data_IF_549252462228
#
_entry.id   IF_549252462228
#
_cell.length_a   1.000
_cell.length_b   1.000
_cell.length_c   1.000
_cell.angle_alpha   90.00
_cell.angle_beta   90.00
_cell.angle_gamma   90.00
#
_symmetry.space_group_name_H-M   'P 1'
#
loop_
_entity.id
_entity.type
_entity.pdbx_description
1 polymer ?
#
# COMPACT_ATOMS: atom_id res chain seq x y z
N UNK A 1 13.02 10.51 11.85
CA UNK A 1 11.98 10.50 11.05
C UNK A 1 10.87 9.62 11.10
N UNK A 2 9.44 9.56 11.18
CA UNK A 2 8.58 8.22 10.98
C UNK A 2 7.52 8.24 10.01
N UNK A 3 7.48 7.32 8.92
CA UNK A 3 6.46 7.71 7.94
C UNK A 3 5.27 6.35 8.42
N UNK A 4 4.34 6.96 7.51
CA UNK A 4 3.14 5.57 7.55
C UNK A 4 1.91 5.75 7.06
N UNK A 5 1.76 4.75 6.47
CA UNK A 5 0.75 4.74 5.11
C UNK A 5 -0.75 4.65 5.66
N UNK A 6 -1.73 5.17 5.77
CA UNK A 6 -3.09 4.59 5.86
C UNK A 6 -4.32 4.67 4.98
N UNK A 7 -5.04 3.94 4.84
CA UNK A 7 -6.26 4.09 3.97
C UNK A 7 -6.91 5.22 3.84
N UNK A 8 -7.50 5.45 2.77
CA UNK A 8 -8.51 6.34 2.54
C UNK A 8 -9.89 5.47 1.92
N UNK A 9 -9.74 4.35 2.05
CA UNK A 9 -10.64 3.57 1.37
C UNK A 9 -10.87 2.21 2.25
N UNK A 10 -11.51 0.61 1.84
CA UNK A 10 -11.22 -0.24 2.45
C UNK A 10 -9.57 -0.80 2.46
N UNK A 11 -9.38 -1.93 2.99
CA UNK A 11 -8.57 -2.79 3.11
C UNK A 11 -9.06 -4.35 1.74
N UNK A 12 -8.04 -4.95 1.58
CA UNK A 12 -8.33 -6.23 0.88
C UNK A 12 -9.19 -6.92 1.66
N UNK A 13 -9.63 -7.91 0.92
CA UNK A 13 -10.50 -9.07 1.47
C UNK A 13 -12.27 -9.01 1.90
N UNK A 14 -12.81 -9.87 1.47
CA UNK A 14 -14.21 -9.90 2.17
C UNK A 14 -14.29 -8.96 3.59
N UNK A 15 -13.82 -9.31 4.56
CA UNK A 15 -13.80 -8.96 6.10
C UNK A 15 -13.30 -7.13 6.41
N UNK A 16 -12.49 -6.55 4.84
CA UNK A 16 -10.86 -5.93 4.85
C UNK A 16 -10.23 -5.61 6.12
N UNK A 17 -10.00 -7.36 6.15
CA UNK A 17 -8.69 -7.75 7.29
C UNK A 17 -7.54 -8.31 6.46
N UNK A 18 -6.97 -7.84 5.45
CA UNK A 18 -5.53 -7.66 4.78
C UNK A 18 -5.14 -6.62 4.66
N UNK A 19 -3.55 -6.97 4.35
CA UNK A 19 -2.65 -5.67 4.08
C UNK A 19 -2.68 -4.79 2.79
N UNK A 20 -3.07 -5.40 1.65
CA UNK A 20 -3.12 -4.58 0.93
C UNK A 20 -4.28 -3.58 0.45
N UNK A 21 -4.32 -2.58 -0.21
CA UNK A 21 -5.43 -1.90 -0.36
C UNK A 21 -6.08 -2.33 -1.07
N UNK A 22 -8.00 -2.39 -0.97
CA UNK A 22 -8.38 -2.30 -1.80
C UNK A 22 -8.99 -1.30 -2.91
N UNK A 23 -9.55 -1.64 -3.82
CA UNK A 23 -10.07 -0.81 -4.63
C UNK A 23 -11.12 -0.13 -4.35
N UNK A 24 -10.96 1.24 -4.00
CA UNK A 24 -11.94 2.40 -3.74
C UNK A 24 -12.48 3.25 -4.80
N UNK A 25 -12.17 3.03 -6.16
CA UNK A 25 -13.13 3.45 -7.40
C UNK A 25 -14.27 3.30 -6.96
N UNK A 26 -15.24 4.47 -7.26
CA UNK A 26 -16.65 4.69 -7.78
C UNK A 26 -17.07 4.50 -8.86
N UNK A 27 -16.35 3.69 -9.74
CA UNK A 27 -16.73 3.70 -11.59
C UNK A 27 -17.26 2.97 -11.28
N UNK A 28 -18.59 3.08 -12.57
CA UNK A 28 -19.38 1.83 -12.80
C UNK A 28 -18.83 0.54 -13.13
N UNK A 29 -18.20 1.10 -13.97
CA UNK A 29 -16.85 0.00 -14.41
C UNK A 29 -15.11 -0.55 -13.87
N UNK A 30 -15.45 -0.57 -12.20
CA UNK A 30 -14.77 -0.73 -11.37
C UNK A 30 -14.46 -2.28 -11.37
N UNK A 31 -12.96 -2.35 -11.50
CA UNK A 31 -12.23 -3.38 -11.52
C UNK A 31 -12.60 -4.44 -10.17
N UNK A 32 -12.56 -5.82 -9.86
CA UNK A 32 -12.80 -6.88 -8.99
C UNK A 32 -12.35 -7.60 -8.54
N UNK A 33 -11.78 -7.93 -7.13
CA UNK A 33 -11.03 -9.14 -6.96
C UNK A 33 -9.37 -8.28 -6.75
N UNK A 34 -8.92 -7.72 -6.94
CA UNK A 34 -8.01 -7.28 -6.55
C UNK A 34 -7.99 -6.05 -5.79
N UNK A 35 -6.57 -6.33 -5.26
CA UNK A 35 -5.94 -4.63 -4.59
C UNK A 35 -4.49 -4.50 -4.57
N UNK A 36 -3.93 -3.76 -3.97
CA UNK A 36 -2.57 -2.95 -4.40
C UNK A 36 -1.82 -3.53 -3.04
N UNK A 37 -0.75 -4.27 -3.11
CA UNK A 37 0.52 -3.72 -2.15
C UNK A 37 1.21 -2.87 -1.99
N UNK A 38 1.54 -2.02 -1.19
CA UNK A 38 2.35 -1.14 -1.06
C UNK A 38 3.64 -1.58 -0.10
N UNK A 39 5.34 -1.54 -0.40
CA UNK A 39 5.87 -2.09 -0.06
C UNK A 39 7.14 -0.64 0.20
N UNK A 40 8.38 -1.28 1.40
CA UNK A 40 9.08 -0.27 1.53
C UNK A 40 10.88 -0.27 0.86
N UNK A 41 10.48 -0.56 -0.09
CA UNK A 41 11.66 -0.79 -1.24
C UNK A 41 11.26 -1.07 -2.45
N UNK A 42 12.25 -0.37 -3.41
CA UNK A 42 11.95 0.32 -5.09
C UNK A 42 11.43 -1.55 -5.61
N UNK A 43 11.72 -2.59 -4.92
CA UNK A 43 11.36 -3.85 -5.57
C UNK A 43 10.42 -4.46 -4.25
N UNK A 44 8.71 -4.88 -4.89
CA UNK A 44 8.37 -5.59 -3.96
C UNK A 44 8.52 -6.92 -3.42
N UNK A 45 8.32 -7.15 -2.05
CA UNK A 45 8.70 -8.17 -1.49
C UNK A 45 10.20 -9.04 -1.25
N UNK A 46 10.56 -8.17 -1.54
CA UNK A 46 12.06 -8.85 -1.67
C UNK A 46 13.05 -8.27 -0.54
N UNK A 47 14.09 -9.63 0.19
CA UNK A 47 15.35 -8.83 1.20
C UNK A 47 13.89 -8.55 1.95
N UNK A 48 14.54 -7.59 2.85
CA UNK A 48 14.08 -6.88 3.63
C UNK A 48 12.48 -6.08 3.47
N UNK A 49 12.17 -6.36 2.48
CA UNK A 49 11.02 -4.89 2.39
C UNK A 49 9.94 -5.35 3.21
N UNK A 50 9.29 -4.44 3.62
CA UNK A 50 8.08 -4.55 4.48
C UNK A 50 7.06 -3.62 3.96
N UNK A 51 5.93 -4.26 4.15
CA UNK A 51 4.40 -3.91 3.17
C UNK A 51 3.96 -3.13 4.26
N UNK A 52 3.41 -1.63 3.49
CA UNK A 52 2.71 -1.22 4.62
C UNK A 52 1.26 -1.68 4.49
N UNK A 53 0.96 -2.17 5.38
CA UNK A 53 -0.10 -3.05 6.03
C UNK A 53 -1.28 -1.77 6.18
N UNK A 54 -2.36 -2.17 5.16
CA UNK A 54 -3.85 -1.26 5.24
C UNK A 54 -4.86 -1.38 6.82
N UNK A 55 -4.71 -2.67 6.99
CA UNK A 55 -5.70 -3.30 8.37
C UNK A 55 -4.81 -2.74 9.90
N UNK A 56 -3.37 -3.04 9.64
CA UNK A 56 -2.67 -2.19 10.74
C UNK A 56 -1.55 -1.74 10.63
N UNK A 57 -1.98 -0.49 10.02
CA UNK A 57 -0.64 0.52 9.94
C UNK A 57 0.11 1.31 10.93
N UNK A 58 1.76 0.54 10.50
CA UNK A 58 2.62 1.03 11.15
C UNK A 58 3.72 1.76 10.85
N UNK A 59 3.99 2.88 11.73
CA UNK A 59 4.70 3.68 11.82
C UNK A 59 6.18 2.90 11.30
N UNK A 60 7.23 3.20 10.22
CA UNK A 60 8.59 2.76 10.02
C UNK A 60 9.31 4.08 10.42
N UNK A 61 10.22 3.86 10.90
CA UNK A 61 11.48 4.91 11.38
C UNK A 61 12.42 4.85 10.03
N UNK A 62 13.01 6.51 9.83
CA UNK A 62 13.77 6.76 8.49
C UNK A 62 14.32 7.29 9.08
N UNK A 63 15.90 6.85 9.01
CA UNK A 63 17.15 7.65 9.53
C UNK A 63 17.15 9.19 8.82
N UNK A 64 17.00 10.40 9.33
CA UNK A 64 17.38 11.49 8.80
C UNK A 64 18.55 12.04 8.78
N UNK A 65 19.33 11.76 9.94
CA UNK A 65 20.45 12.61 10.30
C UNK A 65 21.43 12.69 9.58
N UNK A 66 21.71 11.50 8.34
CA UNK A 66 22.82 11.30 7.59
C UNK A 66 22.50 11.99 6.48
N UNK A 67 21.15 13.00 6.43
CA UNK A 67 21.01 13.62 4.79
C UNK A 67 22.00 14.40 4.01
N UNK A 68 22.12 13.89 3.02
CA UNK A 68 23.41 14.23 2.09
C UNK A 68 22.00 15.88 1.72
N UNK A 69 22.94 16.56 1.16
CA UNK A 69 22.11 18.19 0.93
C UNK A 69 20.90 18.27 1.42
N UNK A 70 20.45 17.89 2.75
CA UNK A 70 19.15 18.40 3.35
C UNK A 70 18.08 17.46 2.68
N UNK A 71 18.34 16.42 1.51
CA UNK A 71 17.21 15.55 1.50
C UNK A 71 17.40 13.76 1.46
N UNK A 72 16.72 13.32 2.17
CA UNK A 72 16.35 11.92 1.79
C UNK A 72 14.84 11.48 1.04
N UNK A 73 15.64 10.24 0.52
CA UNK A 73 15.11 9.76 -0.48
C UNK A 73 14.79 8.20 0.36
N UNK A 74 13.35 7.91 0.08
CA UNK A 74 12.55 6.45 1.01
C UNK A 74 11.93 5.60 -0.17
N UNK A 75 12.50 4.71 -0.35
CA UNK A 75 11.88 3.83 -1.48
C UNK A 75 10.63 3.69 -1.11
N UNK A 76 10.27 3.38 -1.99
CA UNK A 76 8.89 2.41 -1.92
C UNK A 76 8.34 2.24 -3.39
N UNK A 77 7.40 1.02 -3.78
CA UNK A 77 6.71 0.26 -4.34
C UNK A 77 5.86 -0.02 -4.87
N UNK A 78 5.17 -0.54 -4.98
CA UNK A 78 3.75 -1.11 -5.23
C UNK A 78 3.16 -1.76 -6.70
N UNK A 79 2.32 -3.14 -6.24
CA UNK A 79 2.06 -4.24 -6.86
C UNK A 79 0.75 -4.59 -6.88
N UNK A 80 -0.29 -4.64 -7.88
CA UNK A 80 -0.89 -5.09 -7.98
C UNK A 80 -1.18 -6.77 -7.61
N UNK A 81 -2.06 -6.93 -7.10
CA UNK A 81 -2.40 -8.43 -6.77
C UNK A 81 -3.88 -8.84 -6.44
N UNK A 82 -4.06 -10.06 -6.72
CA UNK A 82 -5.22 -11.14 -6.43
C UNK A 82 -5.67 -10.49 -4.89
N UNK A 83 -6.94 -9.86 -4.68
CA UNK A 83 -7.30 -9.66 -3.44
C UNK A 83 -7.20 -10.37 -2.90
N UNK A 84 -6.92 -10.52 -1.16
CA UNK A 84 -7.40 -11.72 -0.06
C UNK A 84 -8.93 -12.12 -0.21
N UNK A 85 -8.02 -13.78 -0.34
CA UNK A 85 -9.31 -14.98 -0.46
C UNK A 85 -10.25 -14.90 -1.74
N UNK A 86 -9.78 -14.22 -2.74
CA UNK A 86 -10.24 -14.75 -4.58
C UNK A 86 -8.97 -15.61 -4.95
N UNK A 87 -9.51 -15.47 -5.87
CA UNK A 87 -8.55 -16.26 -7.12
C UNK A 87 -8.65 -15.44 -8.16
N UNK A 88 -7.79 -15.66 -9.68
CA UNK A 88 -7.93 -15.17 -10.88
C UNK A 88 -8.95 -15.61 -11.59
N UNK A 89 -10.28 -16.01 -11.17
CA UNK A 89 -10.87 -16.69 -11.92
C UNK A 89 -12.50 -15.52 -11.55
N UNK A 90 -12.27 -14.97 -10.20
CA UNK A 90 -12.82 -13.64 -9.91
C UNK A 90 -12.76 -12.25 -10.71
N UNK A 91 -11.26 -12.43 -11.00
CA UNK A 91 -10.81 -11.24 -11.47
C UNK A 91 -11.47 -10.35 -13.04
N UNK A 92 -11.82 -9.22 -12.58
CA UNK A 92 -12.42 -8.13 -13.21
C UNK A 92 -12.09 -6.92 -13.44
N UNK A 93 -11.89 -6.91 -15.02
CA UNK A 93 -10.57 -5.62 -15.57
C UNK A 93 -11.94 -4.23 -15.12
N UNK A 94 -11.41 -3.26 -15.02
CA UNK A 94 -12.07 -1.93 -14.81
C UNK A 94 -11.20 -0.89 -14.30
N UNK A 95 -11.51 0.19 -13.65
CA UNK A 95 -10.91 0.80 -13.11
C UNK A 95 -10.37 0.86 -12.07
N UNK A 96 -9.28 1.38 -11.63
CA UNK A 96 -8.95 0.65 -10.41
C UNK A 96 -8.20 1.99 -9.36
N UNK A 97 -8.85 2.20 -8.49
CA UNK A 97 -7.53 3.50 -7.30
C UNK A 97 -7.78 3.05 -6.25
N UNK A 98 -7.07 3.24 -5.44
CA UNK A 98 -6.52 2.28 -3.75
C UNK A 98 -5.63 4.19 -3.10
N UNK A 99 -6.59 5.16 -2.97
CA UNK A 99 -6.08 6.48 -2.45
C UNK A 99 -5.62 5.94 -1.00
N UNK A 100 -4.68 6.55 -0.46
CA UNK A 100 -4.15 6.35 0.40
C UNK A 100 -2.97 7.51 0.95
N UNK A 101 -3.41 7.57 2.91
CA UNK A 101 -2.33 8.80 3.10
C UNK A 101 -1.15 8.95 3.45
N UNK A 102 -0.07 9.15 2.79
CA UNK A 102 1.51 8.91 3.74
C UNK A 102 1.67 10.55 4.51
N UNK A 103 1.62 9.55 5.96
CA UNK A 103 2.30 10.86 6.71
C UNK A 103 3.69 10.77 7.12
N UNK A 104 4.58 11.85 7.25
CA UNK A 104 5.66 12.15 7.49
C UNK A 104 5.68 12.70 9.29
N UNK A 105 6.35 12.39 10.05
CA UNK A 105 6.52 12.99 11.81
C UNK A 105 7.60 12.89 11.54
N UNK A 106 8.19 14.30 12.28
CA UNK A 106 9.31 14.62 12.53
C UNK A 106 9.93 14.83 14.32
N UNK A 107 10.23 14.17 14.80
CA UNK A 107 10.51 14.23 16.68
C UNK A 107 11.55 15.12 16.43
#
# INVERSE_FOLDING_TARGET
AQIKLTKRATCEGTANDGAGFANGSTAADKASAVAVEVWSTVTPATGSATQFSCVTPASQEVTISTAANAVVYYPMSARLVVEKNKTVNNVTAGKFSAPATFTVTYN
#
